data_IF_719510577454
#
_entry.id   IF_719510577454
#
_cell.length_a   1.000
_cell.length_b   1.000
_cell.length_c   1.000
_cell.angle_alpha   90.00
_cell.angle_beta   90.00
_cell.angle_gamma   90.00
#
_symmetry.space_group_name_H-M   'P 1'
#
loop_
_entity.id
_entity.type
_entity.pdbx_description
1 polymer ?
#
# COMPACT_ATOMS: atom_id res chain seq x y z
N UNK A 1 -20.50 -1.68 -9.81
CA UNK A 1 -20.89 -0.29 -9.69
C UNK A 1 -19.77 0.75 -10.09
N UNK A 2 -20.13 1.96 -11.07
CA UNK A 2 -19.49 3.04 -10.81
C UNK A 2 -19.43 3.96 -9.84
N UNK A 3 -18.44 4.19 -9.56
CA UNK A 3 -18.08 5.32 -8.73
C UNK A 3 -19.42 6.15 -8.55
N UNK A 4 -20.00 6.70 -9.99
CA UNK A 4 -21.21 7.42 -9.88
C UNK A 4 -22.30 6.93 -9.10
N UNK A 5 -22.66 5.63 -8.63
CA UNK A 5 -23.91 4.67 -8.48
C UNK A 5 -23.42 5.11 -6.90
N UNK A 6 -22.05 5.13 -6.07
CA UNK A 6 -22.43 5.38 -4.67
C UNK A 6 -22.35 6.51 -4.27
N UNK A 7 -22.88 6.63 -2.79
CA UNK A 7 -23.07 7.94 -2.46
C UNK A 7 -22.11 8.61 -1.60
N UNK A 8 -21.88 9.83 -1.21
CA UNK A 8 -20.61 10.25 -1.07
C UNK A 8 -20.56 9.55 0.38
N UNK A 9 -20.94 9.21 1.49
CA UNK A 9 -20.68 8.40 2.70
C UNK A 9 -19.86 7.02 2.22
N UNK A 10 -20.31 6.21 1.43
CA UNK A 10 -19.29 5.34 0.85
C UNK A 10 -18.39 5.66 0.02
N UNK A 11 -18.12 6.56 -0.74
CA UNK A 11 -17.11 7.08 -1.03
C UNK A 11 -15.87 7.35 -0.04
N UNK A 12 -16.61 8.47 0.79
CA UNK A 12 -15.75 8.30 2.16
C UNK A 12 -15.00 7.39 3.00
N UNK A 13 -16.03 6.21 2.77
CA UNK A 13 -15.84 5.67 3.92
C UNK A 13 -14.47 4.57 2.87
N UNK A 14 -14.66 3.97 2.10
CA UNK A 14 -13.33 3.75 0.55
C UNK A 14 -12.34 4.33 0.61
N UNK A 15 -12.65 5.79 0.97
CA UNK A 15 -11.30 6.34 0.57
C UNK A 15 -10.55 6.16 2.00
N UNK A 16 -11.35 6.54 3.05
CA UNK A 16 -10.48 6.28 4.41
C UNK A 16 -9.80 4.57 4.39
N UNK A 17 -10.48 4.08 4.77
CA UNK A 17 -10.20 2.62 4.11
C UNK A 17 -8.69 2.06 2.95
N UNK A 18 -8.84 3.17 2.09
CA UNK A 18 -7.32 2.80 1.04
C UNK A 18 -6.53 3.17 1.96
N UNK A 19 -6.88 4.51 1.99
CA UNK A 19 -5.61 5.30 3.18
C UNK A 19 -5.03 4.07 4.48
N UNK A 20 -6.22 3.69 4.86
CA UNK A 20 -5.90 2.66 6.32
C UNK A 20 -4.76 1.53 5.46
N UNK A 21 -5.38 1.18 4.82
CA UNK A 21 -4.45 -0.03 4.03
C UNK A 21 -3.59 0.05 3.36
N UNK A 22 -3.14 1.40 2.93
CA UNK A 22 -1.63 1.94 2.02
C UNK A 22 -0.59 2.10 3.54
N UNK A 23 -1.29 2.94 4.68
CA UNK A 23 -0.36 2.74 5.51
C UNK A 23 -0.13 1.94 6.00
N UNK A 24 -1.18 1.06 6.56
CA UNK A 24 -0.15 -0.25 6.56
C UNK A 24 0.42 -1.15 5.80
N UNK A 25 0.21 -1.16 5.06
CA UNK A 25 1.13 -1.78 3.82
C UNK A 25 2.11 -1.26 3.62
N UNK A 26 2.67 0.03 4.06
CA UNK A 26 4.38 0.49 4.02
C UNK A 26 4.74 0.68 5.21
N UNK A 27 3.86 0.02 6.40
CA UNK A 27 4.34 -0.04 7.38
C UNK A 27 5.29 -1.34 7.84
N UNK A 28 4.45 -2.80 7.32
CA UNK A 28 4.71 -3.66 6.84
C UNK A 28 5.95 -4.15 6.19
N UNK A 29 6.14 -3.25 5.14
CA UNK A 29 6.83 -3.29 3.99
C UNK A 29 8.33 -2.73 5.01
N UNK A 30 8.30 -1.34 5.53
CA UNK A 30 9.18 -1.27 6.31
C UNK A 30 10.23 -1.66 7.19
N UNK A 31 8.72 -2.40 8.00
CA UNK A 31 9.55 -3.25 9.27
C UNK A 31 10.10 -4.77 8.40
N UNK A 32 9.60 -5.23 7.42
CA UNK A 32 10.35 -6.48 6.44
C UNK A 32 11.76 -5.98 6.18
N UNK A 33 11.53 -5.11 5.42
CA UNK A 33 13.25 -4.18 4.82
C UNK A 33 14.61 -4.41 6.09
N UNK A 34 13.35 -3.81 7.24
CA UNK A 34 14.47 -3.77 8.08
C UNK A 34 14.86 -4.97 9.06
N UNK A 35 13.96 -5.93 9.11
CA UNK A 35 14.64 -7.02 9.58
C UNK A 35 15.10 -7.83 8.57
N UNK A 36 15.06 -7.91 7.28
CA UNK A 36 16.11 -8.32 6.14
C UNK A 36 17.16 -7.48 6.26
N UNK A 37 17.43 -6.42 6.41
CA UNK A 37 18.65 -5.95 6.15
C UNK A 37 19.54 -5.95 7.65
N UNK A 38 18.85 -6.16 8.58
CA UNK A 38 19.62 -6.63 9.99
C UNK A 38 20.01 -7.66 10.23
N UNK A 39 19.29 -8.75 9.43
CA UNK A 39 19.33 -10.32 8.97
C UNK A 39 20.23 -10.50 8.11
N UNK A 40 20.34 -9.95 6.97
CA UNK A 40 21.88 -9.72 5.85
C UNK A 40 23.19 -9.59 7.03
N UNK A 41 22.99 -8.52 7.62
CA UNK A 41 24.17 -7.60 8.11
C UNK A 41 24.89 -8.91 9.30
N UNK A 42 23.70 -9.39 9.97
CA UNK A 42 24.16 -10.15 11.00
C UNK A 42 24.65 -11.06 11.07
N UNK A 43 24.03 -12.21 9.76
CA UNK A 43 24.05 -13.66 9.14
C UNK A 43 24.75 -13.58 8.16
N UNK A 44 25.97 -14.04 7.55
CA UNK A 44 26.35 -13.77 6.65
C UNK A 44 25.73 -15.33 5.80
N UNK A 45 25.23 -14.61 4.16
CA UNK A 45 24.94 -14.48 3.09
C UNK A 45 23.66 -16.32 3.12
N UNK A 46 22.89 -15.83 3.74
CA UNK A 46 21.83 -17.09 4.23
C UNK A 46 20.89 -16.42 2.82
N UNK A 47 20.82 -17.61 2.12
CA UNK A 47 19.95 -17.15 0.59
C UNK A 47 18.49 -16.55 0.93
N UNK A 48 18.22 -16.86 2.06
CA UNK A 48 16.69 -16.41 2.29
C UNK A 48 16.25 -15.25 2.56
N UNK A 49 17.57 -14.43 3.41
CA UNK A 49 17.44 -12.76 3.57
C UNK A 49 17.70 -12.32 2.18
N UNK A 50 17.93 -12.54 0.98
CA UNK A 50 18.09 -12.16 -0.36
C UNK A 50 17.18 -12.35 -0.75
N UNK A 51 16.10 -13.62 -1.21
CA UNK A 51 15.03 -13.83 -1.51
C UNK A 51 13.86 -13.13 -0.73
N UNK A 52 13.72 -12.94 0.54
CA UNK A 52 13.30 -11.76 1.35
C UNK A 52 13.41 -10.49 0.44
N UNK A 53 14.31 -9.68 0.47
CA UNK A 53 15.15 -8.95 -0.33
C UNK A 53 14.13 -8.16 -1.34
N UNK A 54 13.66 -9.36 -2.22
CA UNK A 54 13.20 -9.13 -3.55
C UNK A 54 11.11 -8.93 -3.00
N UNK A 55 11.05 -9.29 -1.76
CA UNK A 55 9.34 -9.18 -1.76
C UNK A 55 8.67 -7.55 -1.46
N UNK A 56 9.58 -6.69 -0.83
CA UNK A 56 9.15 -5.40 -0.56
C UNK A 56 8.86 -4.60 -2.16
N UNK A 57 9.90 -4.79 -2.91
CA UNK A 57 9.65 -4.47 -4.38
C UNK A 57 8.65 -4.63 -5.20
N UNK A 58 8.13 -5.96 -5.27
CA UNK A 58 7.13 -6.95 -5.64
C UNK A 58 5.78 -6.30 -4.98
N UNK A 59 5.51 -6.00 -3.98
CA UNK A 59 4.47 -5.81 -3.58
C UNK A 59 4.24 -4.16 -3.40
N UNK A 60 5.30 -3.23 -3.48
CA UNK A 60 5.31 -1.74 -3.50
C UNK A 60 4.61 -1.48 -5.04
N UNK A 61 4.48 -2.29 -5.87
CA UNK A 61 3.33 -2.01 -6.93
C UNK A 61 2.13 -1.29 -6.36
N UNK A 62 1.39 -2.10 -5.31
CA UNK A 62 0.20 -1.85 -4.79
C UNK A 62 -0.20 -0.24 -4.14
N UNK A 63 1.54 0.61 -3.70
CA UNK A 63 1.16 1.65 -3.58
C UNK A 63 0.49 2.48 -4.45
N UNK A 64 1.47 2.93 -5.46
CA UNK A 64 0.95 3.81 -6.84
C UNK A 64 -0.45 3.08 -7.23
N UNK A 65 -0.98 2.00 -7.11
CA UNK A 65 -2.31 0.99 -7.75
C UNK A 65 -3.19 2.01 -6.80
N UNK A 66 -3.18 1.69 -5.53
CA UNK A 66 -3.68 2.35 -4.16
C UNK A 66 -4.17 4.16 -4.36
N UNK A 67 -2.63 3.92 -4.73
CA UNK A 67 -2.96 5.92 -4.44
C UNK A 67 -3.33 6.31 -6.01
N UNK A 68 -3.67 5.85 -7.02
CA UNK A 68 -4.06 5.79 -8.03
C UNK A 68 -5.69 5.61 -7.94
N UNK A 69 -6.33 4.68 -7.16
CA UNK A 69 -8.04 4.63 -6.58
C UNK A 69 -8.16 5.54 -6.17
N UNK A 70 -7.56 5.92 -4.73
CA UNK A 70 -7.25 7.19 -4.25
C UNK A 70 -7.61 8.68 -4.80
N UNK A 71 -7.40 8.79 -5.89
CA UNK A 71 -7.16 9.69 -6.74
C UNK A 71 -8.27 10.08 -7.45
N UNK A 72 -9.08 9.10 -8.03
CA UNK A 72 -9.81 8.60 -8.93
C UNK A 72 -11.14 9.05 -8.09
N UNK A 73 -11.32 8.58 -6.74
CA UNK A 73 -12.20 8.49 -5.73
C UNK A 73 -12.39 10.31 -4.93
N UNK A 74 -11.56 11.08 -4.85
CA UNK A 74 -11.54 12.44 -4.64
C UNK A 74 -11.60 13.02 -5.47
N UNK A 75 -11.53 12.88 -7.07
CA UNK A 75 -11.84 13.93 -7.76
C UNK A 75 -13.15 13.48 -8.00
N UNK A 76 -14.01 12.64 -7.90
CA UNK A 76 -15.62 12.41 -7.64
C UNK A 76 -15.73 12.71 -6.63
N UNK A 77 -15.23 12.96 -5.86
CA UNK A 77 -15.69 13.60 -4.23
C UNK A 77 -15.99 15.21 -4.50
N UNK A 78 -14.84 15.71 -5.10
CA UNK A 78 -14.33 16.82 -5.30
C UNK A 78 -15.43 17.48 -6.33
N UNK A 79 -15.69 16.65 -7.45
CA UNK A 79 -16.68 17.00 -8.89
C UNK A 79 -18.15 17.46 -7.79
N UNK A 80 -18.70 16.30 -6.54
CA UNK A 80 -19.97 16.53 -5.85
C UNK A 80 -20.28 17.59 -5.00
N UNK A 81 -18.88 18.44 -4.53
CA UNK A 81 -18.82 19.58 -3.44
C UNK A 81 -18.94 20.72 -4.43
#
# INVERSE_FOLDING_TARGET
MALKDKSTGELNGELKALKLISAALISIMSLLLIVCTYGLVTKEKDSIFTALLIIPPALGVFIPLNYGKMKKIKKELDGRN
#
